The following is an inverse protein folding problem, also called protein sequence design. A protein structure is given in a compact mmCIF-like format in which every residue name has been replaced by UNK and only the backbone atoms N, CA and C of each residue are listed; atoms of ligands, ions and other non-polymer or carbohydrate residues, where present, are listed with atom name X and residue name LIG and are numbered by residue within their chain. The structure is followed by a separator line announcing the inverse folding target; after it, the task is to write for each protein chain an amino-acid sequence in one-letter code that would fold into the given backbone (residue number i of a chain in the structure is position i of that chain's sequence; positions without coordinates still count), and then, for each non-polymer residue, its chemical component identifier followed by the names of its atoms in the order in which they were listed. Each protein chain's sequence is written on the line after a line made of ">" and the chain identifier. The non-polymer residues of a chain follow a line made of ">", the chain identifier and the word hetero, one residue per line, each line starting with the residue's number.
data_IF_044733634960
#
_entry.id   IF_044733634960
#
_cell.length_a   1.000
_cell.length_b   1.000
_cell.length_c   1.000
_cell.angle_alpha   90.00
_cell.angle_beta   90.00
_cell.angle_gamma   90.00
#
_symmetry.space_group_name_H-M   'P 1'
#
loop_
_entity.id
_entity.type
_entity.pdbx_description
1 polymer ?
#
# COMPACT_ATOMS: atom_id res chain seq x y z
N UNK A 1 -7.37 19.21 -19.44
CA UNK A 1 -6.31 19.81 -19.40
C UNK A 1 -6.35 20.19 -20.48
N UNK A 2 -6.14 20.00 -21.84
CA UNK A 2 -6.88 21.39 -23.04
C UNK A 2 -8.03 22.16 -22.97
N UNK A 3 -8.61 21.85 -22.32
CA UNK A 3 -9.97 22.63 -22.32
C UNK A 3 -9.84 23.58 -21.08
N UNK A 4 -9.36 23.32 -19.94
CA UNK A 4 -9.45 24.17 -18.67
C UNK A 4 -8.49 24.15 -18.20
N UNK A 5 -7.12 23.72 -18.56
CA UNK A 5 -6.07 23.77 -18.26
C UNK A 5 -5.72 23.08 -16.95
N UNK A 6 -4.55 22.90 -16.26
CA UNK A 6 -4.41 22.13 -14.83
C UNK A 6 -5.31 22.90 -13.74
N UNK A 7 -5.98 22.11 -12.89
CA UNK A 7 -6.72 22.66 -11.83
C UNK A 7 -6.33 22.88 -10.77
N UNK A 8 -5.54 21.37 -10.68
CA UNK A 8 -4.73 21.03 -9.23
C UNK A 8 -3.27 21.79 -9.51
N UNK A 9 -2.75 22.20 -8.62
CA UNK A 9 -1.15 22.30 -8.34
C UNK A 9 -0.20 20.81 -8.17
N UNK A 10 0.68 20.44 -8.87
CA UNK A 10 1.85 19.77 -8.66
C UNK A 10 2.22 19.98 -7.10
N UNK A 11 3.09 18.79 -6.43
CA UNK A 11 4.21 19.08 -5.46
C UNK A 11 5.49 18.99 -6.09
N UNK A 12 6.67 19.27 -5.75
CA UNK A 12 8.27 19.43 -6.52
C UNK A 12 8.81 19.50 -5.59
N UNK A 13 10.08 18.64 -5.51
CA UNK A 13 11.10 19.42 -4.62
C UNK A 13 11.98 20.85 -4.90
N UNK A 14 12.39 20.96 -4.55
CA UNK A 14 13.71 22.20 -5.15
C UNK A 14 14.23 21.69 -6.26
N UNK A 15 14.80 20.80 -6.25
CA UNK A 15 15.62 20.09 -7.40
C UNK A 15 14.90 19.19 -8.36
N UNK A 16 12.97 20.14 -8.57
CA UNK A 16 12.47 18.98 -9.63
C UNK A 16 12.04 17.81 -9.36
N UNK A 17 11.86 17.25 -8.55
CA UNK A 17 11.70 15.86 -8.15
C UNK A 17 10.10 15.75 -7.92
N UNK A 18 9.49 14.93 -9.07
CA UNK A 18 7.78 15.78 -8.55
C UNK A 18 7.46 14.38 -7.54
N UNK A 19 6.61 15.23 -6.42
CA UNK A 19 6.20 14.61 -5.36
C UNK A 19 4.74 13.89 -5.83
N UNK A 20 4.21 14.72 -5.73
CA UNK A 20 2.53 14.89 -6.99
C UNK A 20 2.06 15.30 -8.00
N UNK A 21 1.38 14.59 -8.85
CA UNK A 21 1.32 15.35 -10.38
C UNK A 21 1.79 14.58 -11.11
N UNK A 22 2.25 13.42 -11.35
CA UNK A 22 3.34 12.36 -12.50
C UNK A 22 2.42 12.60 -13.67
N UNK A 23 1.09 11.75 -13.33
CA UNK A 23 0.32 11.79 -14.01
C UNK A 23 -0.06 12.73 -14.76
N UNK A 24 -0.16 14.22 -14.55
CA UNK A 24 -0.68 15.26 -15.18
C UNK A 24 1.08 15.99 -15.74
N UNK A 25 1.90 16.28 -15.42
CA UNK A 25 3.19 16.14 -15.64
C UNK A 25 3.20 15.31 -16.75
N UNK A 26 3.15 14.15 -16.77
CA UNK A 26 3.33 13.25 -17.94
C UNK A 26 2.24 13.34 -19.47
N UNK A 27 1.15 13.83 -18.84
CA UNK A 27 0.25 14.33 -19.70
C UNK A 27 0.24 15.55 -20.53
N UNK A 28 0.47 16.71 -19.74
CA UNK A 28 1.10 18.36 -20.54
C UNK A 28 2.47 17.55 -21.12
N UNK A 29 3.39 17.17 -20.69
CA UNK A 29 4.94 16.67 -21.91
C UNK A 29 4.19 16.02 -22.91
N UNK A 30 3.03 15.21 -22.67
CA UNK A 30 2.59 13.94 -23.80
C UNK A 30 1.97 15.40 -25.16
N UNK A 31 0.72 16.23 -24.61
CA UNK A 31 0.11 16.82 -25.28
C UNK A 31 1.17 18.18 -25.99
N UNK A 32 2.21 18.45 -25.05
CA UNK A 32 3.13 19.44 -26.05
C UNK A 32 4.04 19.37 -26.89
N UNK A 33 4.54 18.00 -26.36
CA UNK A 33 5.69 17.23 -27.38
C UNK A 33 5.45 16.90 -28.61
N UNK A 34 4.15 16.17 -28.57
CA UNK A 34 3.68 15.27 -29.43
C UNK A 34 2.30 15.61 -30.39
N UNK A 35 1.83 17.11 -30.24
CA UNK A 35 0.91 17.84 -30.65
C UNK A 35 0.94 17.50 -31.53
N UNK A 36 1.65 17.34 -32.64
CA UNK A 36 1.58 17.42 -34.35
C UNK A 36 1.20 15.44 -34.46
N UNK A 37 1.40 14.59 -33.87
CA UNK A 37 1.31 13.30 -33.71
C UNK A 37 -0.10 13.17 -33.91
N UNK A 38 -1.26 13.85 -32.48
CA UNK A 38 -2.29 13.84 -31.79
C UNK A 38 -3.03 14.92 -32.46
N UNK A 39 -2.35 15.83 -33.73
CA UNK A 39 -3.42 16.49 -34.94
C UNK A 39 -3.72 18.08 -33.90
N UNK A 40 -3.12 18.67 -32.41
CA UNK A 40 -3.09 19.63 -32.20
C UNK A 40 -2.17 20.75 -32.51
N UNK A 41 -2.72 22.26 -32.59
CA UNK A 41 -1.74 23.68 -32.85
C UNK A 41 -1.35 23.58 -31.73
N UNK A 42 0.04 24.13 -32.18
CA UNK A 42 0.80 24.99 -31.19
C UNK A 42 -0.65 25.80 -29.97
N UNK A 43 -0.75 26.56 -30.59
CA UNK A 43 -2.52 27.63 -29.75
C UNK A 43 -3.46 26.65 -28.91
N UNK A 44 -3.75 25.35 -29.57
CA UNK A 44 -4.00 24.48 -28.31
C UNK A 44 -3.53 24.02 -27.61
N UNK A 45 -1.98 23.46 -27.56
CA UNK A 45 -1.31 23.11 -26.32
C UNK A 45 -0.62 24.27 -25.71
N UNK A 46 -0.18 25.45 -26.20
CA UNK A 46 0.43 26.41 -25.32
C UNK A 46 0.19 26.20 -24.03
N UNK A 47 -1.14 25.98 -23.22
CA UNK A 47 -0.78 25.92 -21.47
C UNK A 47 -0.24 24.62 -21.42
N UNK A 48 -0.06 23.33 -22.59
CA UNK A 48 0.40 22.52 -21.54
C UNK A 48 1.95 22.50 -21.44
N UNK A 49 2.46 23.87 -21.75
CA UNK A 49 4.13 23.38 -21.66
C UNK A 49 4.37 23.65 -20.51
N UNK A 50 3.69 24.61 -19.75
CA UNK A 50 4.03 24.23 -18.06
C UNK A 50 3.15 23.46 -17.48
N UNK A 51 4.08 23.15 -16.18
CA UNK A 51 3.52 22.27 -15.24
C UNK A 51 3.64 23.36 -13.74
N UNK A 52 1.98 23.59 -13.37
CA UNK A 52 2.23 24.13 -12.26
C UNK A 52 2.47 23.19 -11.14
N UNK A 53 2.97 24.14 -10.13
CA UNK A 53 3.66 23.26 -9.42
C UNK A 53 3.99 24.01 -7.97
N UNK A 54 3.55 23.34 -6.58
CA UNK A 54 4.47 24.08 -5.41
C UNK A 54 5.40 23.59 -5.47
N UNK A 55 7.22 24.16 -5.13
CA UNK A 55 8.14 24.08 -4.47
C UNK A 55 7.97 23.87 -3.49
N UNK A 56 8.91 22.77 -2.70
CA UNK A 56 9.38 22.31 -1.02
C UNK A 56 10.26 23.21 -0.86
N UNK A 57 10.27 23.25 0.10
CA UNK A 57 12.07 24.03 0.80
C UNK A 57 13.06 23.71 0.19
N UNK A 58 14.14 24.28 0.06
CA UNK A 58 15.57 23.24 0.38
C UNK A 58 15.76 22.32 1.26
N UNK A 59 15.43 22.31 2.42
CA UNK A 59 15.04 21.73 4.03
C UNK A 59 14.36 20.61 4.05
N UNK A 60 13.51 20.75 3.20
CA UNK A 60 12.51 19.37 3.36
C UNK A 60 13.31 18.37 3.30
N UNK A 61 12.97 17.39 4.61
CA UNK A 61 13.75 16.01 5.02
C UNK A 61 12.23 14.99 3.81
N UNK A 62 13.05 13.66 3.70
CA UNK A 62 12.80 12.50 3.53
C UNK A 62 11.05 12.31 3.80
N UNK A 63 11.30 12.57 5.69
CA UNK A 63 9.58 12.25 6.31
C UNK A 63 8.56 13.45 5.93
N UNK A 64 8.64 14.58 5.65
CA UNK A 64 8.04 15.82 4.84
C UNK A 64 7.76 15.34 3.98
N UNK A 65 8.28 14.95 2.89
CA UNK A 65 8.11 14.18 1.42
C UNK A 65 7.03 13.13 1.18
N UNK A 66 7.32 12.06 2.03
CA UNK A 66 6.61 10.72 2.70
C UNK A 66 5.15 11.33 2.94
N UNK A 67 5.28 11.85 4.13
CA UNK A 67 3.92 12.46 4.62
C UNK A 67 3.21 13.30 3.58
N UNK A 68 3.93 14.26 2.96
CA UNK A 68 2.89 14.84 1.46
C UNK A 68 2.33 13.87 1.37
N UNK A 69 3.13 12.98 -0.04
CA UNK A 69 2.74 12.18 -0.94
C UNK A 69 1.50 11.25 -0.11
N UNK A 70 1.95 11.09 1.15
CA UNK A 70 0.98 9.96 1.74
C UNK A 70 -0.54 10.76 1.42
N UNK A 71 -0.32 11.95 1.92
CA UNK A 71 -1.93 12.88 2.21
C UNK A 71 -2.69 12.72 0.71
N UNK A 72 -1.73 13.13 -0.10
CA UNK A 72 -2.36 13.68 -1.51
C UNK A 72 -2.67 12.22 -2.33
N UNK A 73 -1.63 10.75 -2.47
CA UNK A 73 -2.15 9.89 -3.04
C UNK A 73 -3.07 9.02 -2.60
N UNK A 74 -3.32 8.72 -1.16
CA UNK A 74 -3.95 7.83 -0.30
C UNK A 74 -4.91 8.44 0.35
N UNK A 75 -4.44 9.81 1.38
CA UNK A 75 -5.80 10.46 1.75
C UNK A 75 -6.89 11.10 0.84
N UNK A 76 -6.63 11.28 0.08
CA UNK A 76 -8.09 12.37 -0.65
C UNK A 76 -9.01 11.27 -1.36
N UNK A 77 -10.61 11.52 -1.35
CA UNK A 77 -11.65 10.58 -1.39
C UNK A 77 -11.79 10.28 -3.21
N UNK A 78 -10.82 11.43 -3.73
CA UNK A 78 -11.18 10.63 -5.31
C UNK A 78 -9.82 8.93 -5.47
N UNK A 79 -10.34 8.54 -4.49
CA UNK A 79 -9.24 7.40 -4.47
C UNK A 79 -8.50 6.41 -5.65
N UNK A 80 -7.59 6.40 -6.15
CA UNK A 80 -7.26 5.35 -7.29
C UNK A 80 -7.30 3.94 -6.62
N UNK A 81 -8.09 3.21 -6.86
CA UNK A 81 -7.77 2.05 -6.39
C UNK A 81 -6.08 1.31 -6.38
N UNK A 82 -5.47 1.43 -5.06
CA UNK A 82 -4.09 1.46 -4.76
C UNK A 82 -4.40 -0.67 -4.30
N UNK A 83 -3.21 -0.92 -4.90
CA UNK A 83 -3.37 -2.32 -4.81
C UNK A 83 -3.16 -2.25 -3.46
N UNK A 84 -4.20 -3.12 -2.08
CA UNK A 84 -3.97 -3.26 -0.94
C UNK A 84 -2.36 -3.45 -0.28
N UNK A 85 -1.57 -4.40 -1.11
CA UNK A 85 -0.19 -4.37 -0.87
C UNK A 85 0.63 -3.37 -0.76
N UNK A 86 0.34 -2.18 -1.75
CA UNK A 86 1.00 -1.49 -1.72
C UNK A 86 0.45 -0.10 -0.62
N UNK A 87 -0.56 -0.08 -0.52
CA UNK A 87 -1.30 0.31 1.18
C UNK A 87 0.08 0.01 2.20
N UNK A 88 0.16 -1.38 2.41
CA UNK A 88 0.71 -1.87 3.35
C UNK A 88 2.03 -1.27 3.64
N UNK A 89 2.93 -1.96 2.32
CA UNK A 89 4.13 -1.02 2.12
C UNK A 89 4.56 0.50 2.66
N UNK A 90 3.30 1.48 2.19
CA UNK A 90 3.63 2.51 2.55
C UNK A 90 3.37 2.71 4.44
N UNK A 91 2.62 2.29 4.47
CA UNK A 91 1.92 2.34 6.37
C UNK A 91 3.39 1.64 7.08
N UNK A 92 4.18 0.83 6.62
CA UNK A 92 5.85 -0.17 7.10
C UNK A 92 6.55 1.17 6.71
N UNK A 93 6.66 1.77 5.74
CA UNK A 93 7.88 2.84 5.01
C UNK A 93 7.72 3.79 6.18
N UNK A 94 6.59 4.48 6.12
CA UNK A 94 6.07 5.83 7.22
C UNK A 94 6.35 5.13 8.69
N UNK A 95 6.14 4.36 9.64
CA UNK A 95 6.41 3.51 10.22
C UNK A 95 8.12 3.62 10.70
N UNK A 96 8.69 2.96 9.76
CA UNK A 96 10.28 3.32 9.57
C UNK A 96 10.71 4.32 9.97
N UNK A 97 10.08 5.49 9.19
CA UNK A 97 10.21 7.35 9.74
C UNK A 97 10.21 7.79 10.22
N UNK A 98 9.54 6.75 11.33
CA UNK A 98 9.15 6.74 12.80
C UNK A 98 7.83 7.90 12.95
N UNK A 99 6.38 7.95 12.68
CA UNK A 99 5.26 7.90 12.19
C UNK A 99 4.69 6.71 13.25
N UNK A 100 3.71 7.48 14.11
CA UNK A 100 3.02 6.51 15.42
C UNK A 100 2.03 6.18 14.22
N UNK A 101 1.20 5.17 14.54
CA UNK A 101 0.02 4.51 13.62
C UNK A 101 -1.43 5.73 13.54
N UNK A 102 -1.32 6.45 14.66
CA UNK A 102 -2.18 7.45 14.85
C UNK A 102 -2.23 9.00 13.50
N UNK A 103 -0.65 8.86 13.39
CA UNK A 103 -0.19 9.88 12.44
C UNK A 103 -0.35 9.13 10.94
N UNK A 104 -0.26 8.05 10.36
CA UNK A 104 -0.27 7.15 9.20
C UNK A 104 -1.63 6.87 9.09
N UNK A 105 -2.16 7.01 10.18
CA UNK A 105 -4.28 6.58 10.02
C UNK A 105 -4.54 7.83 9.83
N UNK A 106 -4.24 8.93 10.63
CA UNK A 106 -4.67 11.19 9.46
C UNK A 106 -4.10 10.73 8.50
N UNK A 107 -3.17 10.82 8.10
CA UNK A 107 -2.51 10.92 6.39
C UNK A 107 -2.97 10.28 5.45
N UNK A 108 -3.77 9.22 5.73
CA UNK A 108 -4.14 7.89 5.14
C UNK A 108 -6.11 8.03 5.11
N UNK A 109 -6.84 8.87 6.01
CA UNK A 109 -8.02 8.83 6.20
C UNK A 109 -8.76 7.91 7.16
N UNK A 110 -7.60 7.19 7.78
CA UNK A 110 -8.47 5.33 8.07
C UNK A 110 -8.39 5.11 9.87
N UNK A 111 -8.52 4.43 10.14
CA UNK A 111 -7.87 4.20 11.59
C UNK A 111 -7.26 4.04 11.96
N UNK A 112 -6.29 3.74 13.11
CA UNK A 112 -5.22 3.16 13.85
C UNK A 112 -5.48 2.12 14.11
N UNK A 113 -5.98 1.38 14.20
CA UNK A 113 -6.71 0.10 14.16
C UNK A 113 -6.09 -0.78 12.88
N UNK A 114 -7.26 -0.26 11.97
CA UNK A 114 -6.35 -0.77 9.94
C UNK A 114 -4.97 -0.82 10.03
N UNK A 115 -4.32 0.55 10.48
CA UNK A 115 -2.79 0.74 10.00
C UNK A 115 -2.15 -0.75 10.77
N UNK A 116 -2.54 -0.48 12.01
CA UNK A 116 -1.94 -1.82 12.78
C UNK A 116 -2.22 -3.29 12.37
N UNK A 117 -3.88 -3.26 11.53
CA UNK A 117 -3.68 -4.94 11.03
C UNK A 117 -2.97 -4.87 9.87
N UNK A 118 -2.95 -4.04 9.02
CA UNK A 118 -1.87 -4.10 7.65
C UNK A 118 -0.95 -3.96 7.86
N UNK A 119 0.18 -3.27 9.04
CA UNK A 119 1.31 -4.00 9.24
C UNK A 119 1.35 -5.13 9.56
N UNK A 120 0.75 -6.05 10.31
CA UNK A 120 0.67 -7.19 10.76
C UNK A 120 0.50 -8.27 9.57
N UNK A 121 -0.08 -7.91 8.89
CA UNK A 121 -0.20 -9.01 7.64
C UNK A 121 0.69 -8.42 6.45
N UNK A 122 1.23 -7.04 6.25
CA UNK A 122 2.40 -7.27 5.50
C UNK A 122 3.93 -7.92 6.45
N UNK A 123 4.06 -8.02 7.85
CA UNK A 123 4.87 -8.65 8.26
C UNK A 123 4.48 -10.36 8.15
N UNK A 124 3.56 -10.98 8.03
CA UNK A 124 3.10 -11.82 7.51
C UNK A 124 3.37 -12.69 6.58
N UNK A 125 2.99 -11.59 5.53
CA UNK A 125 3.05 -11.57 3.57
C UNK A 125 4.58 -11.80 3.68
N UNK A 126 5.54 -11.09 4.56
CA UNK A 126 7.04 -11.22 4.44
C UNK A 126 7.81 -12.32 5.01
N UNK A 127 7.34 -12.97 5.97
CA UNK A 127 7.51 -14.12 6.45
C UNK A 127 7.30 -15.14 5.32
N UNK A 128 6.13 -15.31 4.71
CA UNK A 128 5.60 -16.32 3.66
C UNK A 128 7.18 -16.06 2.57
N UNK A 129 7.27 -14.74 1.96
CA UNK A 129 8.11 -14.65 0.84
C UNK A 129 9.24 -15.46 1.25
N UNK A 130 9.90 -14.86 2.67
CA UNK A 130 11.49 -15.22 2.99
C UNK A 130 11.25 -17.34 3.32
N UNK A 131 10.25 -17.72 3.56
CA UNK A 131 10.41 -18.97 4.03
C UNK A 131 10.05 -19.70 2.69
N UNK A 132 9.73 -19.20 1.49
CA UNK A 132 10.18 -19.86 0.02
C UNK A 132 10.90 -18.82 -1.09
N UNK A 133 12.24 -18.79 -0.30
CA UNK A 133 12.78 -17.92 -0.75
C UNK A 133 12.85 -16.81 -2.10
N UNK A 134 11.84 -15.97 -1.95
CA UNK A 134 10.92 -14.91 -2.52
C UNK A 134 10.84 -13.95 -2.03
N UNK A 135 12.07 -13.01 -1.14
CA UNK A 135 12.15 -12.10 -0.55
C UNK A 135 12.40 -10.84 -1.03
N UNK A 136 11.53 -9.62 -0.86
CA UNK A 136 11.56 -8.58 -2.03
C UNK A 136 10.90 -8.75 -3.05
N UNK A 137 10.29 -9.98 -3.12
CA UNK A 137 9.36 -10.16 -4.94
C UNK A 137 7.48 -9.82 -4.45
N UNK A 138 7.40 -8.93 -4.30
CA UNK A 138 6.03 -8.70 -3.56
C UNK A 138 4.58 -9.31 -4.70
N UNK A 139 5.27 -9.32 -6.05
CA UNK A 139 3.88 -9.76 -7.16
C UNK A 139 3.80 -11.09 -6.91
N UNK A 140 4.38 -12.10 -6.10
CA UNK A 140 4.10 -13.23 -5.77
C UNK A 140 2.66 -13.88 -4.19
N UNK A 141 2.67 -12.03 -4.11
CA UNK A 141 1.71 -11.91 -3.57
C UNK A 141 0.04 -11.51 -4.07
N UNK A 142 0.55 -11.41 -5.28
CA UNK A 142 -1.06 -10.85 -6.22
C UNK A 142 -1.95 -11.88 -5.51
N UNK A 143 -3.21 -11.33 -5.83
CA UNK A 143 -4.53 -12.09 -5.09
C UNK A 143 -4.35 -13.30 -3.71
N UNK A 144 -3.48 -13.10 -3.19
CA UNK A 144 -3.70 -13.65 -2.33
C UNK A 144 -3.34 -12.72 -0.80
N UNK A 145 -3.89 -11.87 -0.76
CA UNK A 145 -4.26 -10.55 0.79
C UNK A 145 -5.16 -11.25 1.06
N UNK A 146 -6.51 -11.81 1.00
CA UNK A 146 -7.48 -12.27 1.48
C UNK A 146 -7.25 -13.39 2.62
N UNK A 147 -6.51 -15.03 2.06
CA UNK A 147 -5.73 -15.57 3.36
C UNK A 147 -5.03 -15.21 4.05
N UNK A 148 -4.23 -13.68 3.55
CA UNK A 148 -3.30 -13.78 4.58
C UNK A 148 -3.92 -12.45 5.92
N UNK A 149 -5.11 -11.97 5.40
CA UNK A 149 -5.41 -11.72 6.48
C UNK A 149 -6.35 -11.73 7.00
N UNK A 150 -7.10 -13.63 6.71
CA UNK A 150 -7.84 -14.45 7.30
C UNK A 150 -6.99 -14.89 8.61
N UNK A 151 -5.29 -15.32 7.96
CA UNK A 151 -4.20 -16.07 8.61
C UNK A 151 -4.13 -15.19 10.27
N UNK A 152 -3.66 -13.91 9.47
CA UNK A 152 -3.48 -12.81 10.65
C UNK A 152 -4.61 -12.97 12.27
N UNK A 153 -5.73 -12.99 11.54
CA UNK A 153 -6.93 -12.64 12.54
C UNK A 153 -6.71 -14.21 13.32
N UNK A 154 -6.63 -15.20 12.65
CA UNK A 154 -6.56 -16.50 13.28
C UNK A 154 -5.25 -16.60 14.26
N UNK A 155 -3.68 -16.43 13.64
CA UNK A 155 -2.84 -16.41 14.96
C UNK A 155 -3.33 -15.23 16.26
N UNK A 156 -3.66 -14.43 15.74
CA UNK A 156 -4.46 -12.99 16.72
C UNK A 156 -4.88 -13.72 17.82
N UNK A 157 -5.48 -14.11 17.46
CA UNK A 157 -7.24 -14.64 18.15
C UNK A 157 -6.54 -15.99 18.74
N UNK A 158 -5.23 -17.08 18.52
CA UNK A 158 -4.77 -18.15 19.12
C UNK A 158 -3.72 -17.15 20.33
N UNK A 159 -2.78 -16.42 19.78
CA UNK A 159 -2.14 -15.48 20.87
C UNK A 159 -2.91 -14.97 21.87
N UNK A 160 -4.23 -14.69 22.02
CA UNK A 160 -4.77 -13.65 22.63
C UNK A 160 -6.06 -14.76 23.35
N UNK A 161 -5.83 -16.16 23.23
CA UNK A 161 -6.82 -17.54 23.78
C UNK A 161 -8.07 -16.89 23.49
N UNK A 162 -8.68 -16.26 22.50
CA UNK A 162 -10.02 -15.96 22.69
C UNK A 162 -10.70 -17.18 22.64
N UNK A 163 -12.05 -17.28 22.92
CA UNK A 163 -13.34 -17.90 23.30
C UNK A 163 -13.52 -18.50 21.87
N UNK A 164 -13.52 -18.19 20.83
CA UNK A 164 -13.51 -18.46 19.39
C UNK A 164 -12.64 -19.68 19.01
N UNK A 165 -11.40 -19.68 19.64
CA UNK A 165 -10.74 -21.17 19.71
C UNK A 165 -10.73 -22.03 20.55
N UNK A 166 -11.14 -21.93 20.75
CA UNK A 166 -11.20 -22.99 22.49
C UNK A 166 -11.56 -24.31 22.18
N UNK A 167 -12.47 -24.26 20.94
CA UNK A 167 -12.58 -26.26 20.59
C UNK A 167 -11.11 -26.44 19.93
N UNK A 168 -9.96 -25.67 19.29
CA UNK A 168 -9.27 -26.66 18.76
C UNK A 168 -8.41 -27.69 19.50
N UNK A 169 -8.13 -28.38 18.91
CA UNK A 169 -7.09 -29.70 18.95
C UNK A 169 -5.40 -29.75 19.71
N UNK A 170 -5.54 -28.43 19.53
CA UNK A 170 -3.77 -28.15 20.16
C UNK A 170 -3.92 -27.26 20.90
N UNK A 171 -2.14 -27.07 20.99
CA UNK A 171 -1.87 -26.51 22.89
C UNK A 171 -1.94 -24.95 22.56
N UNK A 172 -2.05 -24.32 22.05
CA UNK A 172 -1.79 -22.97 21.73
C UNK A 172 -0.21 -22.24 22.16
N UNK A 173 0.59 -23.22 22.28
CA UNK A 173 1.87 -22.57 22.66
C UNK A 173 2.31 -21.59 21.32
N UNK A 174 3.33 -21.25 21.58
CA UNK A 174 4.36 -20.46 20.83
C UNK A 174 4.72 -21.19 19.50
N UNK A 175 5.18 -22.34 19.54
CA UNK A 175 5.60 -23.23 18.61
C UNK A 175 4.33 -23.67 17.99
N UNK A 176 3.37 -24.47 18.15
CA UNK A 176 1.98 -24.79 17.60
C UNK A 176 1.35 -23.24 16.64
N UNK A 177 1.36 -22.11 17.33
CA UNK A 177 1.32 -21.32 16.54
C UNK A 177 2.26 -21.06 15.37
N UNK A 178 3.37 -21.19 15.54
CA UNK A 178 4.54 -21.25 14.44
C UNK A 178 4.17 -22.45 13.51
N UNK A 179 3.62 -23.63 13.67
CA UNK A 179 3.69 -24.81 13.14
C UNK A 179 2.53 -24.26 12.05
N UNK A 180 1.59 -24.30 12.61
CA UNK A 180 0.12 -23.73 12.42
C UNK A 180 0.50 -22.67 11.28
N UNK A 181 1.11 -21.54 11.28
CA UNK A 181 1.49 -20.53 10.24
C UNK A 181 2.15 -20.85 9.15
N UNK A 182 3.09 -22.33 9.21
CA UNK A 182 3.78 -22.82 8.29
C UNK A 182 3.21 -23.60 7.61
N UNK A 183 1.86 -24.64 7.88
CA UNK A 183 1.12 -25.21 7.44
C UNK A 183 0.29 -24.38 6.36
N UNK A 184 -0.48 -23.24 6.76
CA UNK A 184 -1.19 -22.23 5.98
C UNK A 184 -0.59 -21.75 5.18
N UNK A 185 0.94 -21.29 5.52
CA UNK A 185 1.62 -20.71 3.96
C UNK A 185 1.96 -21.82 2.69
N UNK A 186 1.76 -22.89 3.35
CA UNK A 186 1.81 -24.34 1.91
C UNK A 186 0.06 -24.25 1.28
N UNK A 187 -1.21 -24.24 2.20
CA UNK A 187 -1.93 -23.83 1.49
C UNK A 187 -2.43 -22.68 0.74
N UNK A 188 -1.48 -21.59 0.88
CA UNK A 188 -1.45 -20.36 0.70
C UNK A 188 -0.89 -20.79 -0.92
N UNK A 189 0.41 -21.06 -0.66
CA UNK A 189 0.91 -21.65 -1.90
C UNK A 189 0.20 -22.14 -2.78
N UNK A 190 -0.46 -23.17 -2.44
CA UNK A 190 -1.08 -24.35 -3.34
C UNK A 190 -2.77 -23.97 -3.63
N UNK A 191 -2.95 -22.23 -3.13
CA UNK A 191 -3.80 -21.21 -3.53
C UNK A 191 -5.49 -21.93 -3.38
N UNK A 192 -5.11 -21.92 -1.89
CA UNK A 192 -6.30 -22.61 -0.75
C UNK A 192 -7.18 -21.19 -0.66
N UNK A 193 -7.69 -20.90 -0.60
CA UNK A 193 -8.76 -19.61 -0.50
C UNK A 193 -10.50 -19.65 0.27
N UNK A 194 -10.87 -18.11 0.64
CA UNK A 194 -12.57 -18.70 0.81
C UNK A 194 -12.35 -19.61 2.28
N UNK A 195 -13.39 -20.18 2.32
CA UNK A 195 -14.10 -20.85 3.45
C UNK A 195 -13.08 -22.19 3.69
N UNK A 196 -12.38 -22.82 2.27
CA UNK A 196 -11.89 -24.15 2.49
C UNK A 196 -10.30 -23.40 3.07
N UNK A 197 -9.80 -22.29 3.29
CA UNK A 197 -8.60 -21.66 3.62
C UNK A 197 -8.92 -21.62 5.25
N UNK A 198 -9.96 -20.91 5.69
CA UNK A 198 -10.71 -20.29 7.11
C UNK A 198 -10.71 -21.27 8.02
N UNK A 199 -11.28 -23.07 7.38
CA UNK A 199 -11.46 -24.10 8.25
C UNK A 199 -10.16 -24.30 8.76
N UNK A 200 -9.33 -24.66 7.49
CA UNK A 200 -8.03 -24.95 7.52
C UNK A 200 -7.15 -24.00 8.83
N UNK A 201 -7.03 -23.45 9.11
CA UNK A 201 -6.39 -21.76 9.72
C UNK A 201 -6.94 -22.12 11.04
N UNK A 202 -8.74 -22.41 11.09
CA UNK A 202 -9.09 -21.95 12.00
C UNK A 202 -9.07 -23.79 12.96
N UNK A 203 -9.11 -24.96 12.44
CA UNK A 203 -8.91 -26.12 12.85
C UNK A 203 -7.15 -26.79 12.97
N UNK A 204 -6.50 -26.39 12.15
CA UNK A 204 -5.04 -26.35 11.71
C UNK A 204 -5.14 -28.06 11.38
#
# INVERSE_FOLDING_TARGET
>A
LLKNGQQRYGIVTSDGTIVDGNRRAMLLNRLFYKREELGYSYEEVEKCKYFLAIILPDDAEEKDIQQLETIYQMGEDDKLDYNPIEKYLKCKELKRLGFSEEDIAGFMSEKPSQIKEWINVLDLMEDYLKEYDYEGIYTRLEKTEGPFVDLENYLDSYKKKKSNVRNADWAYSDSDISDLKLVCFDYIRARYEGKEFRDIAKTG
#
